data_IF_001380402301
#
_entry.id   IF_001380402301
#
_cell.length_a   1.000
_cell.length_b   1.000
_cell.length_c   1.000
_cell.angle_alpha   90.00
_cell.angle_beta   90.00
_cell.angle_gamma   90.00
#
_symmetry.space_group_name_H-M   'P 1'
#
loop_
_entity.id
_entity.type
_entity.pdbx_description
1 polymer ?
#
# COMPACT_ATOMS: atom_id res chain seq x y z
N UNK A 1 -16.81 -10.58 -14.60
CA UNK A 1 -16.57 -9.01 -15.12
C UNK A 1 -15.96 -8.19 -14.23
N UNK A 2 -14.83 -8.20 -14.03
CA UNK A 2 -13.69 -7.71 -13.52
C UNK A 2 -13.30 -6.29 -14.17
N UNK A 3 -12.79 -6.20 -15.73
CA UNK A 3 -12.65 -5.06 -16.35
C UNK A 3 -14.18 -3.67 -16.10
N UNK A 4 -14.85 -3.91 -15.96
CA UNK A 4 -16.29 -2.71 -15.37
C UNK A 4 -15.99 -1.82 -14.02
N UNK A 5 -15.35 -3.08 -13.38
CA UNK A 5 -15.03 -2.66 -11.81
C UNK A 5 -13.92 -1.60 -11.08
N UNK A 6 -12.79 -2.02 -12.46
CA UNK A 6 -11.71 -1.30 -12.46
C UNK A 6 -11.69 -0.38 -12.91
N UNK A 7 -12.37 0.14 -14.57
CA UNK A 7 -12.71 1.23 -15.06
C UNK A 7 -13.77 2.71 -14.22
N UNK A 8 -14.46 1.96 -13.66
CA UNK A 8 -15.22 2.62 -12.33
C UNK A 8 -14.34 3.62 -11.26
N UNK A 9 -12.91 2.39 -11.06
CA UNK A 9 -12.63 2.80 -9.96
C UNK A 9 -10.81 3.99 -10.58
N UNK A 10 -10.84 3.50 -11.63
CA UNK A 10 -9.90 4.34 -12.01
C UNK A 10 -10.55 5.82 -12.91
N UNK A 11 -11.85 6.04 -12.77
CA UNK A 11 -12.51 7.40 -13.15
C UNK A 11 -13.05 7.76 -12.09
N UNK A 12 -12.72 7.21 -10.95
CA UNK A 12 -13.40 8.12 -9.82
C UNK A 12 -11.88 8.89 -9.42
N UNK A 13 -11.94 10.04 -10.33
CA UNK A 13 -11.01 11.29 -10.11
C UNK A 13 -10.52 12.07 -8.00
N UNK A 14 -10.95 10.71 -7.07
CA UNK A 14 -10.53 11.00 -6.33
C UNK A 14 -9.41 10.68 -5.20
N UNK A 15 -8.40 9.84 -6.61
CA UNK A 15 -7.19 9.05 -5.96
C UNK A 15 -6.85 9.52 -7.19
N UNK A 16 -5.54 9.91 -6.89
CA UNK A 16 -4.30 10.45 -7.93
C UNK A 16 -3.07 10.20 -7.17
N UNK A 17 -2.50 9.11 -7.40
CA UNK A 17 -1.11 8.54 -7.12
C UNK A 17 0.28 9.66 -7.74
N UNK A 18 0.76 10.29 -7.45
CA UNK A 18 1.77 10.51 -8.18
C UNK A 18 2.81 10.96 -6.82
N UNK A 19 4.08 9.95 -7.18
CA UNK A 19 5.22 9.30 -6.99
C UNK A 19 5.59 10.00 -5.10
N UNK A 20 5.88 9.25 -4.37
CA UNK A 20 6.20 9.19 -3.34
C UNK A 20 5.17 9.60 -2.03
N UNK A 21 4.75 8.12 -1.66
CA UNK A 21 4.13 7.54 -0.43
C UNK A 21 2.43 8.64 -0.87
N UNK A 22 2.11 9.39 -1.48
CA UNK A 22 1.17 10.00 -1.58
C UNK A 22 -0.26 9.52 -1.61
N UNK A 23 -0.84 8.96 -1.05
CA UNK A 23 -2.49 9.21 -1.02
C UNK A 23 -3.63 10.27 -1.31
N UNK A 24 -4.40 10.55 -1.80
CA UNK A 24 -5.27 11.49 -1.65
C UNK A 24 -6.53 10.95 -1.14
N UNK A 25 -6.91 11.42 0.36
CA UNK A 25 -8.42 10.81 0.57
C UNK A 25 -9.13 11.83 0.32
N UNK A 26 -10.79 11.55 -0.41
CA UNK A 26 -11.73 12.30 -0.09
C UNK A 26 -12.46 11.95 1.29
N UNK A 27 -13.29 12.55 1.92
CA UNK A 27 -14.36 12.13 2.49
C UNK A 27 -15.80 13.23 2.02
N UNK A 28 -16.79 13.33 2.36
CA UNK A 28 -18.10 13.84 2.26
C UNK A 28 -17.75 15.49 2.08
N UNK A 29 -17.28 16.08 3.03
CA UNK A 29 -16.85 17.39 2.93
C UNK A 29 -15.01 17.78 2.44
N UNK A 30 -14.42 16.74 2.86
CA UNK A 30 -12.68 17.29 2.98
C UNK A 30 -11.92 15.96 1.91
N UNK A 31 -10.49 16.89 1.54
CA UNK A 31 -9.91 16.14 0.77
C UNK A 31 -8.39 16.29 1.75
N UNK A 32 -7.84 15.05 1.75
CA UNK A 32 -6.50 14.53 2.67
C UNK A 32 -5.43 14.22 1.37
N UNK A 33 -4.22 14.49 1.64
CA UNK A 33 -2.89 14.07 1.93
C UNK A 33 -2.35 13.73 2.41
N UNK A 34 -2.15 11.55 2.21
CA UNK A 34 -1.50 11.36 3.50
C UNK A 34 -0.26 10.83 2.67
N UNK A 35 0.89 11.18 3.95
CA UNK A 35 2.27 11.14 3.34
C UNK A 35 2.67 9.96 4.59
N UNK A 36 3.86 9.12 4.00
CA UNK A 36 4.23 8.04 4.86
C UNK A 36 5.64 8.22 5.01
N UNK A 37 6.02 9.04 6.28
CA UNK A 37 7.51 9.17 7.04
C UNK A 37 7.80 9.05 8.89
N UNK A 38 8.64 7.89 8.72
CA UNK A 38 8.11 6.92 9.43
C UNK A 38 6.72 6.91 10.27
N UNK A 39 6.02 7.67 10.17
CA UNK A 39 4.72 7.79 10.59
C UNK A 39 3.53 8.42 9.64
N UNK A 40 2.71 7.62 9.55
CA UNK A 40 1.29 8.29 8.65
C UNK A 40 1.45 9.34 8.89
N UNK A 41 1.55 10.36 7.92
CA UNK A 41 1.19 11.82 7.98
C UNK A 41 -0.02 12.64 7.44
N UNK A 42 -1.24 12.81 7.67
CA UNK A 42 -2.72 13.38 6.51
C UNK A 42 -2.40 14.54 7.15
N UNK A 43 -2.85 15.34 5.96
CA UNK A 43 -2.70 16.86 5.81
C UNK A 43 -3.99 17.03 4.90
N UNK A 44 -4.68 17.96 5.70
CA UNK A 44 -5.90 18.52 4.96
C UNK A 44 -5.64 19.14 3.79
N UNK A 45 -6.46 19.13 2.50
CA UNK A 45 -6.18 20.20 1.57
C UNK A 45 -7.56 21.18 1.28
N UNK A 46 -7.24 22.16 1.57
CA UNK A 46 -8.34 23.28 1.50
C UNK A 46 -7.86 24.08 0.12
N UNK A 47 -9.31 24.53 -0.64
CA UNK A 47 -9.61 25.17 -1.74
C UNK A 47 -8.83 26.57 -1.65
N UNK A 48 -8.19 27.21 -0.32
CA UNK A 48 -7.49 28.11 0.00
C UNK A 48 -6.23 27.55 0.37
N UNK A 49 -5.31 26.79 -0.40
CA UNK A 49 -4.07 26.58 -0.15
C UNK A 49 -3.21 27.41 0.50
N UNK A 50 -3.06 27.69 1.82
CA UNK A 50 -1.77 28.22 2.24
C UNK A 50 -1.89 28.22 3.63
N UNK A 51 -2.08 26.84 4.52
CA UNK A 51 -2.15 26.84 6.08
C UNK A 51 -2.31 25.22 5.73
N UNK A 52 -1.25 23.59 5.18
CA UNK A 52 -1.69 22.35 5.73
C UNK A 52 -1.24 21.98 6.91
N UNK A 53 -2.54 21.95 7.69
CA UNK A 53 -2.20 20.87 9.15
C UNK A 53 -1.34 20.05 8.55
N UNK A 54 -0.35 19.51 9.42
CA UNK A 54 0.15 17.93 8.78
C UNK A 54 0.11 17.16 10.31
N UNK A 55 -0.85 16.58 10.75
CA UNK A 55 -1.05 15.68 11.72
C UNK A 55 -0.77 14.66 11.75
N UNK A 56 0.03 13.79 12.62
CA UNK A 56 0.70 12.01 12.73
C UNK A 56 -0.67 12.12 13.20
N UNK A 57 -1.53 10.64 12.42
CA UNK A 57 -2.76 10.47 12.47
C UNK A 57 -2.33 8.97 12.94
N UNK A 58 -1.41 7.93 12.56
CA UNK A 58 -1.35 7.24 13.10
C UNK A 58 0.31 6.42 13.21
N UNK A 59 0.88 5.45 13.93
CA UNK A 59 1.92 4.84 14.01
C UNK A 59 1.51 3.64 13.35
N UNK A 60 2.76 3.24 12.62
CA UNK A 60 2.51 2.03 11.58
C UNK A 60 2.64 0.90 12.50
N UNK A 61 2.25 -0.21 12.23
CA UNK A 61 2.14 -1.31 12.86
C UNK A 61 3.56 -2.19 13.12
N UNK A 62 4.74 -1.40 12.10
CA UNK A 62 5.94 -1.95 11.86
C UNK A 62 6.55 -0.58 11.06
N UNK A 63 7.87 -0.73 11.81
CA UNK A 63 9.04 -0.07 10.81
C UNK A 63 9.73 -0.87 9.88
N UNK A 64 10.19 0.03 9.58
CA UNK A 64 11.29 -0.14 8.16
C UNK A 64 12.78 -1.19 9.52
N UNK A 65 13.26 -1.94 9.32
CA UNK A 65 14.27 -2.46 10.15
C UNK A 65 15.81 -2.39 8.98
N UNK A 66 15.20 -2.53 7.50
CA UNK A 66 16.53 -2.45 6.53
C UNK A 66 16.10 -0.99 5.82
N UNK A 67 16.61 -0.05 4.88
CA UNK A 67 16.77 0.77 4.15
C UNK A 67 16.04 0.04 2.77
N UNK A 68 16.49 -0.93 2.65
CA UNK A 68 15.69 -1.45 1.73
C UNK A 68 14.66 -2.14 1.99
N UNK A 69 14.03 -2.91 2.98
CA UNK A 69 13.22 -3.35 3.61
C UNK A 69 11.47 -2.17 2.77
N UNK A 70 10.81 -3.24 1.94
CA UNK A 70 9.74 -3.07 1.27
C UNK A 70 8.86 -2.38 2.36
N UNK A 71 8.02 -1.34 2.12
CA UNK A 71 7.10 -0.79 3.16
C UNK A 71 5.78 0.13 2.24
N UNK A 72 4.73 -0.68 1.78
CA UNK A 72 3.66 -0.01 0.64
C UNK A 72 2.28 -0.11 1.54
N UNK A 73 2.32 0.75 1.87
CA UNK A 73 0.46 1.02 2.32
C UNK A 73 -0.41 1.41 1.08
N UNK A 74 -2.05 0.75 1.63
CA UNK A 74 -2.68 1.08 0.06
C UNK A 74 -4.11 0.85 1.37
N UNK A 75 -5.18 1.17 0.32
CA UNK A 75 -6.64 1.28 0.42
C UNK A 75 -7.24 0.03 0.60
N UNK A 76 -7.74 -0.66 1.65
CA UNK A 76 -8.21 -2.07 2.51
C UNK A 76 -9.79 -2.08 2.52
N UNK A 77 -10.59 -2.43 1.83
CA UNK A 77 -11.88 -2.78 1.51
C UNK A 77 -12.53 -1.04 1.47
N UNK A 78 -12.15 -0.67 1.03
CA UNK A 78 -12.66 0.77 1.13
C UNK A 78 -12.47 1.73 1.91
N UNK A 79 -12.48 1.32 3.19
CA UNK A 79 -12.78 2.58 4.40
C UNK A 79 -11.21 2.20 5.47
N UNK A 80 -10.60 1.12 5.46
CA UNK A 80 -9.24 0.84 6.24
C UNK A 80 -7.68 0.86 5.24
N UNK A 81 -6.94 0.38 5.97
CA UNK A 81 -5.60 0.49 5.43
C UNK A 81 -5.26 -1.12 5.43
N UNK A 82 -4.07 -1.30 4.17
CA UNK A 82 -3.33 -2.23 4.29
C UNK A 82 -2.03 -2.02 4.31
N UNK A 83 -1.21 -3.02 5.20
CA UNK A 83 0.34 -2.34 5.00
C UNK A 83 1.21 -3.54 4.64
N UNK A 84 1.59 -3.67 3.31
CA UNK A 84 2.52 -4.80 3.15
C UNK A 84 3.94 -4.25 3.70
N UNK A 85 4.33 -4.63 4.32
CA UNK A 85 5.79 -5.13 4.30
C UNK A 85 6.93 -6.20 3.91
N UNK A 86 8.04 -5.73 3.09
CA UNK A 86 8.75 -6.92 3.17
C UNK A 86 9.95 -6.54 3.40
N UNK A 87 10.55 -8.25 3.91
CA UNK A 87 12.25 -7.57 4.76
C UNK A 87 12.49 -7.78 3.51
N UNK A 88 14.08 -7.05 3.23
CA UNK A 88 15.15 -7.81 2.49
C UNK A 88 16.08 -8.66 2.36
N UNK A 89 16.40 -9.16 3.89
CA UNK A 89 16.79 -9.99 3.90
C UNK A 89 16.72 -11.46 3.81
N UNK A 90 14.98 -11.08 4.37
CA UNK A 90 14.75 -13.11 4.55
C UNK A 90 13.67 -13.08 3.28
N UNK A 91 13.40 -11.78 2.79
CA UNK A 91 12.12 -11.79 1.23
C UNK A 91 10.11 -12.18 2.41
N UNK A 92 10.32 -12.22 3.61
CA UNK A 92 9.39 -12.18 4.57
C UNK A 92 8.20 -11.61 4.01
N UNK A 93 7.45 -11.44 3.78
CA UNK A 93 6.19 -10.65 3.52
C UNK A 93 5.13 -10.84 4.75
N UNK A 94 5.16 -9.32 4.97
CA UNK A 94 3.69 -9.20 6.37
C UNK A 94 2.96 -8.46 5.48
N UNK A 95 1.45 -8.83 6.16
CA UNK A 95 0.14 -7.91 5.72
C UNK A 95 -0.54 -7.78 6.53
N UNK A 96 -0.16 -6.41 7.06
CA UNK A 96 -1.15 -5.96 8.23
C UNK A 96 -2.19 -4.84 7.81
N UNK A 97 -3.72 -4.80 8.01
CA UNK A 97 -4.48 -4.09 7.90
C UNK A 97 -5.07 -3.38 9.64
N UNK A 98 -5.67 -2.44 9.14
CA UNK A 98 -6.56 -1.73 10.37
C UNK A 98 -7.56 -2.29 10.85
N UNK A 99 -7.88 -2.60 12.23
CA UNK A 99 -9.30 -3.73 12.41
C UNK A 99 -10.21 -3.06 11.96
N UNK A 100 -10.47 -1.60 12.37
CA UNK A 100 -11.63 -1.20 12.39
C UNK A 100 -11.45 0.50 11.21
N UNK A 101 -13.23 0.54 10.44
CA UNK A 101 -12.76 1.74 9.66
C UNK A 101 -11.72 3.00 10.32
N UNK A 102 -11.51 3.87 9.01
CA UNK A 102 -10.23 4.54 9.82
C UNK A 102 -11.70 5.86 9.49
N UNK A 103 -11.14 6.96 11.02
CA UNK A 103 -11.96 7.93 11.11
C UNK A 103 -11.06 9.14 11.46
N UNK A 104 -11.19 10.08 10.75
CA UNK A 104 -9.82 11.14 10.51
C UNK A 104 -10.45 12.06 11.57
N UNK A 105 -12.01 12.23 12.14
CA UNK A 105 -11.94 13.16 12.40
C UNK A 105 -12.31 13.08 13.94
N UNK A 106 -11.74 12.19 14.39
CA UNK A 106 -11.52 11.84 15.89
C UNK A 106 -9.79 11.57 16.62
N UNK A 107 -9.37 11.56 15.78
CA UNK A 107 -7.48 11.35 16.24
C UNK A 107 -7.04 10.12 17.14
N UNK A 108 -8.14 9.27 17.02
CA UNK A 108 -8.14 8.20 17.57
C UNK A 108 -6.92 6.77 16.73
N UNK A 109 -6.37 6.44 18.32
CA UNK A 109 -5.51 5.45 18.09
C UNK A 109 -6.00 3.99 17.26
N UNK A 110 -5.32 3.88 15.92
CA UNK A 110 -5.48 3.27 14.84
C UNK A 110 -4.99 1.85 15.21
N UNK A 111 -5.95 0.65 15.47
CA UNK A 111 -5.60 -0.66 15.78
C UNK A 111 -4.98 -1.38 14.83
N UNK A 112 -3.88 -1.93 14.46
CA UNK A 112 -3.13 -2.65 13.41
C UNK A 112 -3.55 -4.36 14.00
N UNK A 113 -4.21 -5.07 12.75
CA UNK A 113 -3.98 -6.80 12.97
C UNK A 113 -3.03 -7.49 12.23
N UNK A 114 -2.38 -8.02 12.18
CA UNK A 114 -1.51 -9.07 10.96
C UNK A 114 -2.62 -9.65 10.43
N UNK A 115 -3.14 -9.45 9.01
CA UNK A 115 -3.92 -10.60 8.43
C UNK A 115 -3.36 -11.78 7.89
N UNK A 116 -1.82 -11.50 7.21
CA UNK A 116 -1.17 -12.82 6.68
C UNK A 116 1.12 -12.38 6.97
N UNK A 117 1.35 -13.67 6.85
CA UNK A 117 2.48 -13.64 6.76
C UNK A 117 2.91 -14.70 5.83
N UNK A 118 3.82 -14.26 4.68
CA UNK A 118 4.45 -15.00 3.76
C UNK A 118 5.71 -15.60 3.86
N UNK A 119 6.20 -16.78 3.82
CA UNK A 119 7.56 -16.68 3.27
C UNK A 119 7.86 -17.74 2.01
N UNK A 120 7.95 -16.99 1.52
CA UNK A 120 7.91 -18.13 0.16
C UNK A 120 9.57 -18.20 -0.16
N UNK A 121 10.49 -19.41 -0.41
CA UNK A 121 11.51 -19.63 -1.13
C UNK A 121 11.93 -18.91 -2.29
N UNK A 122 12.90 -18.44 -2.43
CA UNK A 122 13.45 -17.49 -3.70
C UNK A 122 12.62 -16.34 -4.30
N UNK A 123 11.60 -15.45 -3.25
CA UNK A 123 10.91 -14.66 -3.63
C UNK A 123 11.49 -13.33 -3.91
N UNK A 124 11.12 -12.85 -4.90
CA UNK A 124 11.93 -11.53 -5.58
C UNK A 124 11.51 -10.42 -4.34
N UNK A 125 12.31 -9.66 -4.55
CA UNK A 125 12.33 -8.09 -3.62
C UNK A 125 11.51 -7.09 -4.51
N UNK A 126 10.66 -6.42 -3.32
CA UNK A 126 9.39 -5.49 -4.23
C UNK A 126 10.51 -4.26 -4.52
N UNK A 127 11.39 -3.79 -3.47
CA UNK A 127 12.52 -2.98 -3.88
C UNK A 127 13.41 -3.00 -4.19
N UNK A 128 14.03 -2.89 -5.94
CA UNK A 128 14.88 -3.07 -6.72
C UNK A 128 16.08 -2.77 -6.63
N UNK A 129 15.89 -1.07 -5.62
CA UNK A 129 17.16 0.13 -5.80
C UNK A 129 16.51 1.15 -5.13
N UNK A 130 17.67 1.44 -4.13
CA UNK A 130 17.24 2.77 -3.72
C UNK A 130 16.22 4.49 -4.62
N UNK A 131 16.68 4.42 -5.87
CA UNK A 131 16.63 4.63 -6.54
C UNK A 131 15.42 4.96 -7.52
N UNK A 132 14.55 3.42 -7.64
CA UNK A 132 13.93 2.72 -8.46
C UNK A 132 12.25 3.27 -7.49
N UNK A 133 11.61 4.08 -8.69
CA UNK A 133 10.53 4.92 -8.22
C UNK A 133 9.57 3.48 -8.74
N UNK A 134 9.48 2.27 -9.37
CA UNK A 134 8.72 1.45 -9.21
C UNK A 134 7.79 0.92 -8.14
N UNK A 135 6.72 1.19 -7.00
CA UNK A 135 5.87 0.90 -6.49
C UNK A 135 5.21 -0.05 -6.76
N UNK A 136 5.34 -1.66 -6.37
CA UNK A 136 4.49 -2.22 -6.72
C UNK A 136 2.96 -2.21 -6.14
N UNK A 137 2.17 -2.68 -7.08
CA UNK A 137 0.67 -2.74 -6.81
C UNK A 137 0.22 -4.05 -5.85
N UNK A 138 -0.46 -4.09 -5.33
CA UNK A 138 -1.33 -5.37 -4.81
C UNK A 138 -2.54 -5.26 -4.38
N UNK A 139 -2.94 -6.50 -3.98
CA UNK A 139 -4.48 -6.77 -3.71
C UNK A 139 -4.43 -7.87 -2.85
N UNK A 140 -5.89 -7.51 -1.80
CA UNK A 140 -5.61 -8.87 -0.67
C UNK A 140 -7.34 -9.32 -1.15
N UNK A 141 -7.09 -10.21 -1.47
CA UNK A 141 -8.69 -11.21 -1.23
C UNK A 141 -8.43 -12.62 -0.42
N UNK A 142 -9.14 -12.37 0.79
CA UNK A 142 -9.12 -13.18 1.74
C UNK A 142 -7.86 -13.78 1.74
N UNK A 143 -7.23 -15.25 1.81
CA UNK A 143 -5.72 -15.38 2.32
C UNK A 143 -5.00 -14.97 0.78
N UNK A 144 -5.39 -14.37 -0.23
CA UNK A 144 -4.66 -14.63 -1.88
C UNK A 144 -3.97 -13.29 -1.33
N UNK A 145 -2.70 -13.01 -2.00
CA UNK A 145 -2.01 -11.96 -2.36
C UNK A 145 -1.93 -11.52 -3.92
N UNK A 146 -2.45 -10.96 -4.62
CA UNK A 146 -2.02 -10.41 -5.71
C UNK A 146 -1.04 -9.26 -5.75
N UNK A 147 0.20 -9.57 -6.13
CA UNK A 147 1.32 -8.64 -6.52
C UNK A 147 1.70 -8.52 -8.03
N UNK A 148 1.75 -6.95 -7.91
CA UNK A 148 2.62 -6.61 -9.53
C UNK A 148 3.52 -5.56 -9.02
N UNK A 149 4.39 -6.31 -9.32
CA UNK A 149 6.36 -5.24 -9.37
C UNK A 149 6.96 -5.54 -10.35
N UNK A 150 7.67 -4.31 -11.08
CA UNK A 150 8.90 -4.82 -11.81
C UNK A 150 9.41 -5.42 -11.19
N UNK A 151 10.18 -6.71 -11.72
CA UNK A 151 11.77 -7.43 -11.82
C UNK A 151 13.36 -6.21 -11.84
N UNK A 152 14.22 -6.90 -11.72
CA UNK A 152 15.50 -6.43 -11.62
C UNK A 152 15.56 -6.06 -12.96
N UNK A 153 15.38 -6.68 -13.87
CA UNK A 153 15.03 -6.02 -15.37
C UNK A 153 14.38 -4.98 -15.71
N UNK A 154 13.21 -4.58 -14.94
CA UNK A 154 12.34 -3.40 -14.83
C UNK A 154 11.41 -4.22 -15.58
N UNK A 155 11.09 -5.36 -15.98
CA UNK A 155 9.66 -6.16 -16.61
C UNK A 155 8.65 -5.85 -15.51
N UNK A 156 6.81 -5.78 -15.50
CA UNK A 156 6.41 -6.37 -14.90
C UNK A 156 5.79 -7.36 -14.49
N UNK A 157 5.83 -7.96 -13.30
CA UNK A 157 5.13 -8.81 -12.88
C UNK A 157 3.97 -9.61 -12.51
N UNK A 158 3.10 -10.12 -12.27
CA UNK A 158 2.08 -10.40 -11.49
C UNK A 158 2.88 -11.69 -11.12
N UNK A 159 2.49 -11.56 -9.56
CA UNK A 159 2.59 -12.84 -8.67
C UNK A 159 1.08 -13.06 -8.16
N UNK A 160 0.73 -13.94 -7.35
CA UNK A 160 -0.64 -14.68 -7.06
C UNK A 160 0.32 -15.50 -6.02
N UNK A 161 -0.45 -15.02 -5.13
CA UNK A 161 0.12 -16.02 -3.81
C UNK A 161 -0.76 -16.50 -2.73
N UNK A 162 -0.66 -17.55 -2.67
CA UNK A 162 -2.02 -18.66 -1.63
C UNK A 162 -1.40 -19.55 -0.20
N UNK A 163 -1.53 -19.53 1.11
CA UNK A 163 -1.04 -20.17 2.20
C UNK A 163 0.60 -20.56 1.97
N UNK A 164 1.50 -19.43 1.61
CA UNK A 164 3.12 -19.77 1.39
C UNK A 164 3.21 -20.04 0.54
N UNK A 165 2.96 -20.33 -0.48
CA UNK A 165 3.01 -20.65 -1.80
C UNK A 165 2.77 -19.65 -3.05
N UNK A 166 3.63 -19.90 -4.09
CA UNK A 166 3.28 -18.94 -5.62
C UNK A 166 2.59 -19.66 -6.28
N UNK A 167 1.53 -19.76 -6.50
CA UNK A 167 0.15 -20.06 -7.17
C UNK A 167 0.72 -19.61 -8.95
N UNK A 168 0.91 -18.59 -9.16
CA UNK A 168 0.90 -17.98 -10.49
C UNK A 168 2.06 -16.95 -10.22
N UNK A 169 2.42 -17.23 -11.58
CA UNK A 169 3.26 -15.69 -12.14
C UNK A 169 3.72 -15.73 -13.12
N UNK A 170 3.09 -14.48 -14.03
CA UNK A 170 3.15 -14.05 -15.15
C UNK A 170 4.24 -12.55 -15.30
N UNK A 171 4.61 -13.23 -16.16
CA UNK A 171 5.54 -11.67 -17.16
C UNK A 171 4.48 -10.72 -17.97
N UNK A 172 4.17 -9.55 -18.04
CA UNK A 172 3.45 -9.07 -18.67
C UNK A 172 4.55 -8.25 -19.74
N UNK A 173 3.99 -8.57 -21.52
CA UNK A 173 4.39 -8.40 -22.10
C UNK A 173 3.96 -7.00 -22.69
N UNK A 174 5.19 -5.85 -22.59
CA UNK A 174 4.87 -4.70 -22.91
C UNK A 174 3.67 -4.55 -24.27
#
# INVERSE_FOLDING_TARGET
>A
TVRKRWNTLFNDKRFINKSTFRFILSTGSKIYSVSIDPKIVVSELTLDILDKFSEVFCNLPCGMNHPRDALFLRVYKDDRFSLLKQCHVTKKIEIWVTKNKINVENGGDVVWMNLMALSIPNFPGLVLDEYSYSQPSYFIDDKRLVLCSCDETGYPWIYVVEENKLVSEVQLNG
#
